data_IF_054857544257
#
_entry.id   IF_054857544257
#
_cell.length_a   1.000
_cell.length_b   1.000
_cell.length_c   1.000
_cell.angle_alpha   90.00
_cell.angle_beta   90.00
_cell.angle_gamma   90.00
#
_symmetry.space_group_name_H-M   'P 1'
#
loop_
_entity.id
_entity.type
_entity.pdbx_description
1 polymer ?
#
# COMPACT_ATOMS: atom_id res chain seq x y z
N UNK A 1 72.68 -44.51 46.34
CA UNK A 1 72.71 -43.51 47.27
C UNK A 1 71.31 -44.05 47.91
N UNK A 2 71.80 -44.55 48.65
CA UNK A 2 70.47 -45.76 49.37
C UNK A 2 69.31 -45.14 49.81
N UNK A 3 68.22 -45.31 49.70
CA UNK A 3 66.99 -44.65 50.15
C UNK A 3 66.02 -45.76 50.95
N UNK A 4 66.23 -45.78 52.48
CA UNK A 4 65.32 -47.08 53.05
C UNK A 4 64.08 -46.87 52.57
N UNK A 5 63.26 -47.24 52.63
CA UNK A 5 61.72 -47.88 52.15
C UNK A 5 61.71 -47.92 53.85
N UNK A 6 60.38 -46.93 54.19
CA UNK A 6 59.87 -46.63 55.52
C UNK A 6 58.10 -47.06 55.63
N UNK A 7 58.40 -47.79 55.89
CA UNK A 7 56.82 -48.87 55.45
C UNK A 7 56.07 -48.09 56.58
N UNK A 8 55.15 -47.28 56.70
CA UNK A 8 54.13 -47.08 58.07
C UNK A 8 53.65 -47.67 57.90
N UNK A 9 53.53 -48.69 59.30
CA UNK A 9 51.99 -49.59 59.85
C UNK A 9 51.67 -48.95 60.48
N UNK A 10 49.94 -48.85 59.67
CA UNK A 10 48.96 -48.51 60.32
C UNK A 10 48.34 -49.22 61.13
N UNK A 11 48.58 -48.85 62.38
CA UNK A 11 47.95 -49.04 64.04
C UNK A 11 46.71 -49.32 63.40
N UNK A 12 45.18 -49.59 63.40
CA UNK A 12 44.26 -49.99 63.86
C UNK A 12 43.38 -50.72 63.09
N UNK A 13 43.48 -52.14 63.73
CA UNK A 13 42.02 -53.48 63.56
C UNK A 13 42.37 -54.24 64.63
N UNK A 14 41.35 -53.82 66.26
CA UNK A 14 41.09 -54.57 66.80
C UNK A 14 41.32 -56.33 67.02
N UNK A 15 42.34 -56.89 66.85
CA UNK A 15 42.96 -58.25 66.78
C UNK A 15 42.84 -58.74 67.72
N UNK A 16 41.65 -59.42 68.61
CA UNK A 16 41.69 -60.66 69.74
C UNK A 16 42.68 -60.94 69.62
N UNK A 17 43.64 -61.39 70.11
CA UNK A 17 44.40 -62.39 70.31
C UNK A 17 43.89 -63.73 70.89
N UNK A 18 44.18 -64.06 69.33
CA UNK A 18 43.47 -65.94 69.46
C UNK A 18 45.06 -66.47 69.56
N UNK A 19 45.81 -67.44 70.32
CA UNK A 19 46.51 -68.13 70.70
C UNK A 19 46.07 -69.46 69.90
N UNK A 20 45.26 -69.28 68.34
CA UNK A 20 45.11 -70.39 67.54
C UNK A 20 46.04 -70.89 65.96
N UNK A 21 46.91 -71.24 65.70
CA UNK A 21 47.70 -71.25 64.55
C UNK A 21 47.16 -71.28 63.45
N UNK A 22 47.44 -69.54 62.97
CA UNK A 22 46.70 -69.26 61.75
C UNK A 22 47.89 -69.39 60.56
N UNK A 23 47.17 -69.88 59.31
CA UNK A 23 48.44 -70.36 58.41
C UNK A 23 47.74 -69.81 57.22
N UNK A 24 48.48 -69.51 56.48
CA UNK A 24 48.50 -68.37 55.05
C UNK A 24 47.65 -69.09 54.18
N UNK A 25 46.99 -68.16 53.84
CA UNK A 25 46.03 -69.09 52.36
C UNK A 25 46.22 -67.78 51.27
N UNK A 26 46.06 -67.87 50.10
CA UNK A 26 46.15 -67.49 48.72
C UNK A 26 45.08 -67.07 48.42
N UNK A 27 44.58 -66.12 48.62
CA UNK A 27 43.61 -65.22 47.31
C UNK A 27 43.54 -65.43 45.90
N UNK A 28 42.15 -66.05 45.68
CA UNK A 28 42.04 -66.46 44.21
C UNK A 28 42.38 -65.56 43.53
N UNK A 29 41.96 -63.83 43.41
CA UNK A 29 41.76 -62.81 42.39
C UNK A 29 43.10 -62.14 42.48
N UNK A 30 44.10 -62.07 43.71
CA UNK A 30 44.85 -60.86 43.76
C UNK A 30 46.59 -62.15 44.26
N UNK A 31 46.42 -63.25 44.36
CA UNK A 31 47.24 -64.13 44.30
C UNK A 31 48.33 -63.12 46.22
N UNK A 32 47.49 -62.56 46.79
CA UNK A 32 48.08 -62.09 48.15
C UNK A 32 48.05 -63.24 49.20
N UNK A 33 48.45 -63.36 49.82
CA UNK A 33 48.48 -64.21 51.36
C UNK A 33 47.77 -63.51 52.26
N UNK A 34 47.15 -64.10 52.85
CA UNK A 34 46.16 -63.68 54.23
C UNK A 34 46.53 -64.79 55.18
N UNK A 35 46.22 -64.39 56.54
CA UNK A 35 46.10 -65.70 57.48
C UNK A 35 44.38 -65.80 57.81
N UNK A 36 44.38 -67.33 57.83
CA UNK A 36 42.77 -67.60 58.41
C UNK A 36 43.27 -68.16 59.92
N UNK A 37 42.25 -67.78 60.83
CA UNK A 37 42.40 -69.07 61.90
C UNK A 37 41.59 -70.72 62.15
N UNK A 38 42.11 -71.09 61.11
CA UNK A 38 41.74 -72.67 60.56
C UNK A 38 42.89 -73.95 61.37
N UNK A 39 42.15 -74.68 61.81
CA UNK A 39 43.83 -75.70 61.85
C UNK A 39 44.27 -76.40 60.83
N UNK A 40 45.40 -77.13 60.95
CA UNK A 40 45.95 -78.05 59.58
C UNK A 40 45.46 -78.57 58.79
N UNK A 41 44.47 -79.33 59.63
CA UNK A 41 43.40 -80.30 59.34
C UNK A 41 42.27 -79.89 58.92
N UNK A 42 41.76 -78.97 59.25
CA UNK A 42 40.45 -78.39 58.84
C UNK A 42 40.92 -77.51 57.21
N UNK A 43 42.39 -77.19 56.99
CA UNK A 43 42.59 -76.33 55.85
C UNK A 43 43.00 -77.54 54.48
N UNK A 44 43.47 -78.92 54.98
CA UNK A 44 43.30 -80.27 54.09
C UNK A 44 42.27 -80.32 53.46
N UNK A 45 41.26 -80.30 54.70
CA UNK A 45 39.55 -80.52 53.83
C UNK A 45 39.21 -79.66 53.33
N UNK A 46 39.56 -77.90 53.48
CA UNK A 46 39.26 -77.40 52.49
C UNK A 46 39.62 -77.16 51.22
N UNK A 47 40.72 -77.74 50.99
CA UNK A 47 41.91 -77.68 49.77
C UNK A 47 41.28 -78.85 48.96
N UNK A 48 40.87 -79.58 49.53
CA UNK A 48 40.26 -81.10 48.77
C UNK A 48 39.28 -80.71 48.37
N UNK A 49 38.45 -79.68 48.56
CA UNK A 49 37.21 -79.61 47.82
C UNK A 49 37.52 -78.47 46.81
N UNK A 50 37.35 -79.00 45.31
CA UNK A 50 37.33 -78.21 44.69
C UNK A 50 36.97 -77.03 43.86
N UNK A 51 35.75 -77.11 44.54
CA UNK A 51 34.74 -75.53 44.26
C UNK A 51 34.97 -74.70 45.57
N UNK A 52 36.22 -74.71 47.15
CA UNK A 52 36.07 -74.03 47.75
C UNK A 52 37.18 -72.88 47.22
N UNK A 53 37.09 -71.75 47.35
CA UNK A 53 38.48 -70.19 46.73
C UNK A 53 38.46 -69.52 47.84
N UNK A 54 39.62 -69.48 48.29
CA UNK A 54 40.02 -67.92 49.54
C UNK A 54 39.85 -66.78 48.63
N UNK A 55 39.49 -65.84 49.22
CA UNK A 55 39.18 -64.45 48.52
C UNK A 55 39.16 -63.44 49.91
N UNK A 56 40.21 -62.44 49.52
CA UNK A 56 40.95 -61.98 50.73
C UNK A 56 40.12 -60.73 51.12
N UNK A 57 39.89 -60.02 52.02
CA UNK A 57 38.88 -58.91 52.20
C UNK A 57 38.68 -57.82 50.82
N UNK A 58 40.05 -57.37 50.78
CA UNK A 58 40.60 -56.25 49.86
C UNK A 58 40.04 -56.77 48.47
N UNK A 59 40.27 -58.01 47.87
CA UNK A 59 39.10 -58.03 46.91
C UNK A 59 37.52 -58.56 46.73
N UNK A 60 37.17 -59.51 48.23
CA UNK A 60 35.96 -59.61 48.60
C UNK A 60 35.26 -57.38 48.33
N UNK A 61 35.98 -56.67 49.12
CA UNK A 61 35.43 -55.01 49.48
C UNK A 61 35.84 -54.38 48.43
N UNK A 62 36.47 -54.54 47.15
CA UNK A 62 36.95 -54.11 45.76
C UNK A 62 35.49 -53.42 44.99
N UNK A 63 35.44 -52.63 44.75
CA UNK A 63 34.00 -52.36 43.80
C UNK A 63 34.08 -53.39 42.77
N UNK A 64 33.10 -53.68 42.27
CA UNK A 64 32.90 -54.98 41.09
C UNK A 64 32.95 -54.15 39.79
N UNK A 65 33.42 -54.69 38.88
CA UNK A 65 33.53 -53.98 37.55
C UNK A 65 31.96 -52.86 37.57
N UNK A 66 30.86 -53.76 37.53
CA UNK A 66 29.63 -52.92 37.38
C UNK A 66 29.44 -52.15 38.31
N UNK A 67 29.81 -51.98 39.59
CA UNK A 67 29.72 -50.74 40.32
C UNK A 67 30.53 -49.50 39.44
N UNK A 68 31.88 -49.46 39.18
CA UNK A 68 32.42 -48.51 38.21
C UNK A 68 31.92 -48.02 37.41
N UNK A 69 31.38 -48.83 36.54
CA UNK A 69 30.41 -48.75 35.19
C UNK A 69 28.99 -47.74 36.02
N UNK A 70 28.38 -48.54 37.00
CA UNK A 70 27.18 -47.76 37.16
C UNK A 70 27.53 -45.86 37.66
N UNK A 71 29.13 -45.65 38.71
CA UNK A 71 29.14 -44.79 38.91
C UNK A 71 29.45 -43.69 37.77
N UNK A 72 30.21 -44.32 36.91
CA UNK A 72 30.44 -43.46 35.50
C UNK A 72 29.37 -42.99 34.64
N UNK A 73 28.22 -44.03 34.51
CA UNK A 73 26.80 -43.70 33.80
C UNK A 73 26.23 -42.60 34.61
N UNK A 74 26.11 -42.52 36.02
CA UNK A 74 25.64 -42.28 37.02
C UNK A 74 26.28 -40.24 36.29
N UNK A 75 27.35 -39.85 36.76
CA UNK A 75 28.09 -38.78 36.48
C UNK A 75 27.60 -38.14 34.95
N UNK A 76 28.12 -39.32 34.07
CA UNK A 76 27.67 -39.01 32.38
C UNK A 76 26.08 -38.15 32.82
N UNK A 77 25.43 -39.09 32.72
CA UNK A 77 23.74 -38.72 33.01
C UNK A 77 23.25 -37.58 33.41
N UNK A 78 24.44 -37.39 34.47
CA UNK A 78 23.97 -35.83 35.24
C UNK A 78 24.33 -35.10 34.98
N UNK A 79 25.81 -34.97 33.89
CA UNK A 79 26.41 -33.40 33.06
C UNK A 79 25.46 -33.31 31.70
N UNK A 80 24.93 -34.63 31.42
CA UNK A 80 23.78 -34.77 29.93
C UNK A 80 22.54 -33.70 30.53
N UNK A 81 22.10 -34.23 31.77
CA UNK A 81 21.01 -33.25 31.94
C UNK A 81 21.37 -32.35 32.60
N UNK A 82 22.23 -31.62 33.09
CA UNK A 82 22.61 -29.91 32.76
C UNK A 82 23.01 -29.37 31.69
N UNK A 83 23.32 -30.09 30.47
CA UNK A 83 23.06 -29.60 29.16
C UNK A 83 21.89 -29.42 28.64
N UNK A 84 21.30 -30.11 28.80
CA UNK A 84 19.48 -30.51 28.21
C UNK A 84 18.86 -29.31 29.10
N UNK A 85 18.95 -28.63 30.40
CA UNK A 85 18.62 -27.52 31.20
C UNK A 85 19.05 -27.12 30.44
N UNK A 86 20.29 -26.53 30.44
CA UNK A 86 21.21 -25.22 29.56
C UNK A 86 20.39 -24.73 28.66
N UNK A 87 20.61 -25.78 27.57
CA UNK A 87 19.76 -25.76 26.00
C UNK A 87 18.48 -25.60 25.93
N UNK A 88 17.68 -25.75 27.03
CA UNK A 88 15.81 -25.46 27.50
C UNK A 88 16.08 -24.35 27.47
N UNK A 89 16.74 -23.87 28.76
CA UNK A 89 17.02 -22.17 29.05
C UNK A 89 16.92 -21.17 28.30
N UNK A 90 18.12 -21.36 26.82
CA UNK A 90 18.29 -20.83 25.75
C UNK A 90 16.98 -20.46 24.78
N UNK A 91 16.69 -22.19 24.94
CA UNK A 91 15.63 -21.94 23.52
C UNK A 91 14.30 -21.37 24.14
N UNK A 92 13.92 -21.02 25.69
CA UNK A 92 12.70 -20.61 25.94
C UNK A 92 13.39 -18.87 26.22
N UNK A 93 14.71 -18.39 26.22
CA UNK A 93 14.87 -17.35 26.26
C UNK A 93 14.83 -16.42 24.66
N UNK A 94 14.83 -17.18 23.79
CA UNK A 94 14.83 -17.35 22.35
C UNK A 94 13.57 -17.00 21.86
N UNK A 95 12.21 -18.33 22.63
CA UNK A 95 11.20 -18.22 21.68
C UNK A 95 10.25 -17.06 22.90
N UNK A 96 10.48 -16.50 24.30
CA UNK A 96 10.29 -15.20 24.68
C UNK A 96 10.59 -14.26 23.76
N UNK A 97 11.65 -13.73 23.89
CA UNK A 97 12.17 -13.14 22.70
C UNK A 97 11.51 -12.88 21.46
N UNK A 98 11.06 -13.77 20.80
CA UNK A 98 10.24 -14.06 19.78
C UNK A 98 9.14 -13.46 19.45
N UNK A 99 8.21 -14.18 20.82
CA UNK A 99 6.45 -13.60 21.26
C UNK A 99 6.49 -12.47 20.98
N UNK A 100 7.77 -11.59 21.71
CA UNK A 100 7.62 -10.08 22.16
C UNK A 100 7.41 -9.60 21.09
N UNK A 101 8.06 -9.89 20.30
CA UNK A 101 8.54 -9.55 18.63
C UNK A 101 7.45 -10.11 17.54
N UNK A 102 6.86 -10.58 17.83
CA UNK A 102 5.30 -11.07 16.82
C UNK A 102 4.15 -10.10 17.83
N UNK A 103 4.12 -10.00 19.30
CA UNK A 103 2.93 -9.04 19.85
C UNK A 103 3.04 -7.63 19.44
N UNK A 104 4.52 -7.09 19.12
CA UNK A 104 4.88 -5.73 18.50
C UNK A 104 4.45 -5.35 17.26
N UNK A 105 4.52 -6.91 16.30
CA UNK A 105 4.38 -6.53 15.20
C UNK A 105 3.06 -7.01 14.86
N UNK A 106 2.08 -7.69 15.37
CA UNK A 106 0.52 -7.37 15.39
C UNK A 106 0.00 -6.04 15.60
N UNK A 107 0.40 -5.53 17.16
CA UNK A 107 -0.10 -4.49 17.11
C UNK A 107 0.22 -3.37 16.46
N UNK A 108 1.23 -3.65 15.57
CA UNK A 108 1.58 -2.57 14.10
C UNK A 108 0.85 -2.87 12.79
N UNK A 109 0.77 -4.32 12.65
CA UNK A 109 -0.40 -4.70 11.72
C UNK A 109 -1.92 -4.17 12.13
N UNK A 110 -2.47 -4.17 12.97
CA UNK A 110 -3.59 -3.39 13.51
C UNK A 110 -3.65 -2.12 13.16
N UNK A 111 -2.64 -1.55 13.33
CA UNK A 111 -2.58 -0.14 13.69
C UNK A 111 -2.42 0.11 11.56
N UNK A 112 -1.88 -0.92 11.13
CA UNK A 112 -2.03 -0.48 9.12
C UNK A 112 -3.63 -1.05 8.86
N UNK A 113 -4.12 -2.41 9.07
CA UNK A 113 -5.40 -2.50 9.03
C UNK A 113 -6.54 -1.65 9.62
N UNK A 114 -6.02 -0.69 9.04
CA UNK A 114 -7.45 1.04 9.18
C UNK A 114 -7.96 0.57 7.89
N UNK A 115 -7.75 0.03 6.98
CA UNK A 115 -8.27 -0.36 5.80
C UNK A 115 -9.99 -0.77 5.93
N UNK A 116 -9.72 -1.87 6.87
CA UNK A 116 -10.75 -2.62 7.60
C UNK A 116 -12.17 -1.41 7.58
N UNK A 117 -12.09 -0.23 7.83
CA UNK A 117 -13.08 1.07 8.09
C UNK A 117 -13.58 1.21 6.15
N UNK A 118 -13.13 0.45 5.30
CA UNK A 118 -13.61 0.57 4.21
C UNK A 118 -14.19 -0.56 3.63
N UNK A 119 -14.35 -1.76 4.17
CA UNK A 119 -14.97 -2.87 4.09
C UNK A 119 -16.60 -2.63 4.54
N UNK A 120 -17.27 -1.54 5.44
CA UNK A 120 -18.31 -1.43 5.58
C UNK A 120 -18.77 -2.51 6.91
N UNK A 121 -18.13 -2.89 7.56
CA UNK A 121 -18.58 -3.62 8.70
C UNK A 121 -19.59 -5.13 7.72
N UNK A 122 -18.61 -5.38 6.26
CA UNK A 122 -19.20 -6.72 6.08
C UNK A 122 -18.40 -8.11 6.00
N UNK A 123 -17.19 -7.79 6.44
CA UNK A 123 -16.09 -8.67 6.71
C UNK A 123 -15.38 -8.55 7.52
N UNK A 124 -15.92 -9.36 8.81
CA UNK A 124 -15.53 -9.42 9.95
C UNK A 124 -13.69 -9.88 10.29
N UNK A 125 -13.12 -9.83 8.94
CA UNK A 125 -11.33 -10.37 8.90
C UNK A 125 -11.49 -9.56 7.48
N UNK A 126 -10.27 -8.72 7.37
CA UNK A 126 -9.54 -8.53 6.27
C UNK A 126 -8.70 -9.41 5.63
N UNK A 127 -9.24 -10.71 5.43
CA UNK A 127 -8.23 -11.78 4.63
C UNK A 127 -7.08 -11.24 3.85
N UNK A 128 -6.34 -10.63 4.14
CA UNK A 128 -4.70 -10.08 3.96
C UNK A 128 -3.59 -11.43 4.03
N UNK A 129 -3.37 -12.02 2.67
CA UNK A 129 -2.75 -13.28 2.15
C UNK A 129 -1.57 -12.79 2.69
N UNK A 130 -1.23 -11.54 1.83
CA UNK A 130 0.26 -10.68 1.90
C UNK A 130 -0.02 -9.54 1.97
N UNK A 131 1.36 -9.13 3.11
CA UNK A 131 1.36 -7.57 3.26
C UNK A 131 2.74 -7.86 2.95
N UNK A 132 3.62 -6.62 2.08
CA UNK A 132 4.92 -6.81 1.47
C UNK A 132 5.34 -5.45 0.85
N UNK A 133 6.27 -5.16 1.30
CA UNK A 133 7.41 -3.82 1.07
C UNK A 133 7.84 -3.73 -0.44
N UNK A 134 7.26 -3.21 -1.59
CA UNK A 134 7.73 -3.45 -3.23
C UNK A 134 9.57 -2.71 -3.14
N UNK A 135 10.33 -3.21 -4.14
CA UNK A 135 11.63 -2.28 -4.35
C UNK A 135 12.83 -2.76 -2.91
N UNK A 136 13.77 -2.53 -3.33
CA UNK A 136 15.04 -2.44 -2.89
C UNK A 136 15.21 -1.23 -1.39
N UNK A 137 15.37 -1.93 -0.47
CA UNK A 137 15.40 -1.01 0.57
C UNK A 137 16.61 0.10 0.79
N UNK A 138 15.64 1.63 0.49
CA UNK A 138 16.38 2.78 0.75
C UNK A 138 16.18 3.39 2.00
N UNK A 139 16.93 5.04 2.24
CA UNK A 139 16.46 5.97 3.35
C UNK A 139 15.67 7.11 2.44
N UNK A 140 16.00 7.37 1.23
CA UNK A 140 15.59 9.15 0.79
C UNK A 140 14.19 7.96 -0.04
N UNK A 141 14.11 6.90 0.33
CA UNK A 141 12.03 6.62 -0.87
C UNK A 141 11.20 5.81 -0.10
N UNK A 142 10.02 6.49 0.20
CA UNK A 142 8.99 5.44 1.11
C UNK A 142 8.55 4.21 -0.19
N UNK A 143 8.73 2.83 0.35
CA UNK A 143 8.51 1.95 -0.76
C UNK A 143 7.32 1.44 -0.87
N UNK A 144 6.34 1.44 -2.04
CA UNK A 144 5.08 1.32 -1.51
C UNK A 144 4.60 -0.29 -1.32
N UNK A 145 3.99 -0.93 -0.78
CA UNK A 145 3.23 -1.84 0.04
C UNK A 145 2.64 -2.51 -0.50
N UNK A 146 2.60 -3.65 -1.38
CA UNK A 146 1.71 -4.79 -1.88
C UNK A 146 0.59 -5.80 -0.63
N UNK A 147 -0.25 -5.20 -1.03
CA UNK A 147 -1.71 -6.46 -0.43
C UNK A 147 -2.31 -7.42 -1.31
N UNK A 148 -1.91 -8.12 -0.73
CA UNK A 148 -2.88 -9.78 -1.60
C UNK A 148 -3.76 -9.92 -0.92
N UNK A 149 -5.10 -10.00 -1.16
CA UNK A 149 -6.70 -10.30 -0.33
C UNK A 149 -6.57 -11.72 -1.07
N UNK A 150 -7.15 -12.76 -0.60
CA UNK A 150 -7.91 -14.00 -0.73
C UNK A 150 -8.78 -13.87 -1.49
N UNK A 151 -9.98 -12.96 -1.60
CA UNK A 151 -11.10 -12.75 -2.56
C UNK A 151 -11.15 -11.49 -2.89
N UNK A 152 -11.39 -11.64 -4.20
CA UNK A 152 -11.08 -10.47 -5.19
C UNK A 152 -12.33 -9.35 -4.74
N UNK A 153 -13.65 -9.80 -4.27
CA UNK A 153 -14.62 -9.23 -3.79
C UNK A 153 -13.91 -8.18 -2.76
N UNK A 154 -13.75 -8.19 -2.09
CA UNK A 154 -12.79 -7.63 -0.88
C UNK A 154 -12.19 -6.61 -1.24
N UNK A 155 -11.13 -6.77 -2.30
CA UNK A 155 -10.20 -5.73 -3.59
C UNK A 155 -11.19 -4.68 -3.84
N UNK A 156 -12.24 -5.14 -5.00
CA UNK A 156 -13.63 -4.32 -5.16
C UNK A 156 -14.14 -3.49 -4.21
N UNK A 157 -14.13 -4.12 -3.38
CA UNK A 157 -15.39 -3.02 -2.36
C UNK A 157 -13.88 -2.09 -1.83
N UNK A 158 -13.03 -2.08 -1.32
CA UNK A 158 -11.99 -1.21 -1.13
C UNK A 158 -11.62 -0.29 -2.07
N UNK A 159 -11.64 -0.75 -3.19
CA UNK A 159 -11.41 0.63 -4.64
C UNK A 159 -13.15 1.13 -4.93
N UNK A 160 -13.93 0.49 -4.57
CA UNK A 160 -15.36 1.39 -4.34
C UNK A 160 -15.47 2.44 -3.18
N UNK A 161 -14.57 2.35 -1.83
CA UNK A 161 -14.93 3.05 -0.98
C UNK A 161 -13.77 3.87 -0.93
N UNK A 162 -13.00 3.75 -2.09
CA UNK A 162 -11.57 4.64 -1.82
C UNK A 162 -11.62 5.91 -1.36
N UNK A 163 -12.54 6.59 -1.97
CA UNK A 163 -13.27 8.11 -1.83
C UNK A 163 -13.04 8.61 -0.58
N UNK A 164 -13.28 7.17 0.69
CA UNK A 164 -13.78 7.51 2.27
C UNK A 164 -12.64 7.38 2.79
N UNK A 165 -11.27 7.30 2.17
CA UNK A 165 -10.39 7.23 3.00
C UNK A 165 -9.31 8.91 3.36
N UNK A 166 -10.17 9.64 2.89
CA UNK A 166 -9.67 11.06 2.89
C UNK A 166 -10.57 10.94 4.64
N UNK A 167 -11.38 10.70 4.49
CA UNK A 167 -12.82 11.01 5.97
C UNK A 167 -12.20 10.16 7.02
N UNK A 168 -10.99 8.86 6.96
CA UNK A 168 -11.21 7.62 8.13
C UNK A 168 -9.82 8.26 8.97
N UNK A 169 -9.55 9.42 8.27
CA UNK A 169 -8.42 10.55 9.34
C UNK A 169 -7.23 11.41 9.04
N UNK A 170 -6.63 12.60 8.71
CA UNK A 170 -5.46 13.18 8.77
C UNK A 170 -4.32 12.57 8.22
N UNK A 171 -4.16 11.07 8.87
CA UNK A 171 -2.94 10.55 8.25
C UNK A 171 -3.18 9.66 6.99
N UNK A 172 -4.00 9.52 6.36
CA UNK A 172 -4.14 8.74 5.09
C UNK A 172 -5.01 9.64 3.83
N UNK A 173 -4.88 10.47 4.17
CA UNK A 173 -4.90 11.79 3.09
C UNK A 173 -4.00 12.09 2.10
N UNK A 174 -2.43 11.88 1.95
CA UNK A 174 -1.57 12.15 1.56
C UNK A 174 -1.27 10.30 0.92
N UNK A 175 -2.04 9.06 1.13
CA UNK A 175 -1.64 7.67 0.65
C UNK A 175 -2.75 7.29 -0.65
N UNK A 176 -2.50 7.04 -1.26
CA UNK A 176 -3.23 6.11 -2.84
C UNK A 176 -3.09 5.28 -3.05
N UNK A 177 -4.12 4.36 -2.95
CA UNK A 177 -4.38 3.21 -3.52
C UNK A 177 -4.84 3.04 -5.12
N UNK A 178 -3.25 2.08 -5.50
CA UNK A 178 -3.65 1.56 -6.82
C UNK A 178 -4.07 0.56 -7.46
N UNK A 179 -4.43 -0.23 -8.43
CA UNK A 179 -4.06 -1.61 -8.82
C UNK A 179 -2.71 -1.63 -8.98
N UNK A 180 -2.51 -3.40 -8.66
CA UNK A 180 -1.20 -3.90 -9.10
C UNK A 180 -0.94 -4.23 -10.95
N UNK A 181 -0.94 -3.40 -11.70
CA UNK A 181 -0.95 -3.21 -12.99
C UNK A 181 0.96 -4.00 -13.69
N UNK A 182 0.43 -4.83 -14.61
CA UNK A 182 1.87 -5.14 -15.07
C UNK A 182 2.64 -4.03 -15.68
N UNK A 183 3.32 -3.99 -16.44
CA UNK A 183 4.35 -2.72 -17.13
C UNK A 183 3.16 -2.41 -18.66
N UNK A 184 2.78 -3.74 -18.81
CA UNK A 184 2.39 -3.79 -20.38
C UNK A 184 0.71 -2.98 -19.99
N UNK A 185 0.39 -3.52 -19.41
CA UNK A 185 -1.11 -2.61 -18.92
C UNK A 185 -0.76 -1.34 -18.16
N UNK A 186 -0.31 -1.28 -17.62
CA UNK A 186 -0.26 0.28 -17.32
C UNK A 186 0.46 1.30 -18.84
N UNK A 187 1.27 0.54 -19.69
CA UNK A 187 1.40 1.55 -20.78
C UNK A 187 0.23 1.39 -21.34
N UNK A 188 -0.46 0.76 -21.54
CA UNK A 188 -1.85 0.62 -22.17
C UNK A 188 -2.75 1.12 -22.04
N UNK A 189 -3.09 1.25 -20.53
CA UNK A 189 -3.80 2.36 -19.88
C UNK A 189 -3.70 3.92 -20.14
N UNK A 190 -2.01 4.09 -20.23
CA UNK A 190 -1.59 5.07 -20.35
C UNK A 190 -1.60 6.06 -21.42
N UNK A 191 -1.76 4.92 -22.59
CA UNK A 191 -1.84 5.44 -24.05
C UNK A 191 -3.17 6.01 -24.12
N UNK A 192 -4.24 5.05 -23.79
CA UNK A 192 -5.56 5.47 -23.53
C UNK A 192 -6.08 6.99 -22.87
N UNK A 193 -5.20 7.02 -21.93
CA UNK A 193 -5.37 8.47 -20.90
C UNK A 193 -4.92 9.74 -21.94
N UNK A 194 -3.73 9.16 -22.36
CA UNK A 194 -3.08 10.37 -23.58
C UNK A 194 -3.93 10.42 -24.92
N UNK A 195 -5.13 9.57 -25.51
CA UNK A 195 -5.03 9.60 -26.71
C UNK A 195 -6.72 10.55 -26.40
N UNK A 196 -6.96 10.03 -24.77
CA UNK A 196 -8.61 10.92 -24.97
C UNK A 196 -8.04 12.80 -23.92
N UNK A 197 -7.14 12.95 -23.18
CA UNK A 197 -6.60 14.13 -23.26
C UNK A 197 -5.96 15.08 -24.48
N UNK A 198 -5.74 14.12 -25.98
CA UNK A 198 -5.77 14.78 -26.71
C UNK A 198 -6.66 15.57 -27.57
N UNK A 199 -8.01 15.01 -27.52
CA UNK A 199 -8.96 15.25 -28.00
C UNK A 199 -9.65 16.56 -27.42
N UNK A 200 -9.34 16.27 -25.74
CA UNK A 200 -10.32 17.70 -25.17
C UNK A 200 -9.76 18.95 -25.35
N UNK A 201 -8.80 19.26 -25.97
CA UNK A 201 -8.46 21.29 -26.46
C UNK A 201 -9.71 21.20 -27.36
N UNK A 202 -9.67 20.18 -28.50
CA UNK A 202 -10.46 20.31 -29.68
C UNK A 202 -12.10 20.30 -29.42
N UNK A 203 -12.83 19.84 -28.30
CA UNK A 203 -14.10 19.75 -27.85
C UNK A 203 -14.61 20.93 -27.57
N UNK A 204 -13.66 21.88 -26.38
CA UNK A 204 -13.93 23.32 -26.01
C UNK A 204 -14.09 23.89 -27.10
N UNK A 205 -12.66 24.32 -27.65
CA UNK A 205 -12.29 24.74 -29.01
C UNK A 205 -14.37 24.75 -30.24
N UNK A 206 -14.52 23.57 -30.64
CA UNK A 206 -15.80 23.26 -31.25
C UNK A 206 -17.20 23.74 -30.33
N UNK A 207 -16.55 23.50 -29.14
CA UNK A 207 -18.36 23.98 -28.33
C UNK A 207 -18.28 25.12 -27.78
N UNK A 208 -16.91 26.26 -28.36
CA UNK A 208 -17.24 27.68 -28.14
C UNK A 208 -17.41 28.59 -29.15
N UNK A 209 -16.85 27.93 -30.38
CA UNK A 209 -17.65 28.26 -31.83
C UNK A 209 -18.99 28.15 -31.78
N UNK A 210 -19.71 26.98 -31.53
CA UNK A 210 -20.96 26.69 -31.62
C UNK A 210 -22.13 27.60 -30.65
N UNK A 211 -21.50 27.86 -29.45
CA UNK A 211 -22.14 28.20 -27.86
C UNK A 211 -21.71 30.03 -28.88
N UNK A 212 -20.86 30.71 -29.51
CA UNK A 212 -20.60 32.23 -30.09
C UNK A 212 -21.94 32.37 -31.16
N UNK A 213 -22.90 31.93 -31.06
CA UNK A 213 -23.94 32.20 -32.17
C UNK A 213 -24.36 31.38 -33.55
N UNK A 214 -23.18 30.72 -33.83
CA UNK A 214 -23.12 30.19 -35.31
C UNK A 214 -24.45 29.12 -35.56
N UNK A 215 -25.53 29.74 -36.19
CA UNK A 215 -26.55 29.22 -36.69
C UNK A 215 -26.50 27.68 -37.37
N UNK A 216 -24.80 27.63 -38.17
CA UNK A 216 -24.43 26.33 -39.19
C UNK A 216 -23.19 26.53 -38.97
N UNK A 217 -22.55 25.24 -38.50
CA UNK A 217 -21.35 24.95 -38.87
C UNK A 217 -21.42 23.42 -39.14
N UNK A 218 -20.31 23.58 -40.74
CA UNK A 218 -20.14 22.31 -41.63
C UNK A 218 -18.60 21.87 -41.06
N UNK A 219 -18.29 20.37 -40.94
CA UNK A 219 -17.17 20.35 -40.53
C UNK A 219 -16.84 19.25 -41.73
N UNK A 220 -15.80 19.66 -42.66
CA UNK A 220 -15.47 18.27 -43.48
C UNK A 220 -14.46 17.62 -43.24
N UNK A 221 -13.71 17.79 -41.77
CA UNK A 221 -12.49 16.67 -42.14
C UNK A 221 -12.32 16.26 -40.36
N UNK A 222 -13.52 15.19 -39.99
CA UNK A 222 -13.54 14.82 -38.83
C UNK A 222 -13.31 13.29 -38.75
N UNK A 223 -12.04 13.05 -37.71
CA UNK A 223 -11.21 11.81 -37.83
C UNK A 223 -11.89 11.03 -36.29
N UNK A 224 -13.01 10.31 -37.14
CA UNK A 224 -14.26 9.38 -35.93
C UNK A 224 -15.04 8.62 -37.09
N UNK A 225 -14.21 7.05 -36.45
CA UNK A 225 -14.46 5.53 -37.32
C UNK A 225 -15.64 5.08 -36.78
N UNK A 226 -16.56 5.56 -35.75
CA UNK A 226 -17.56 4.56 -35.26
C UNK A 226 -19.07 5.96 -35.41
N UNK A 227 -20.39 5.64 -35.69
CA UNK A 227 -21.21 6.36 -35.13
C UNK A 227 -21.58 6.30 -33.83
N UNK A 228 -21.56 7.68 -33.03
CA UNK A 228 -22.01 7.91 -31.69
C UNK A 228 -20.94 8.19 -30.77
N UNK A 229 -19.59 7.89 -31.59
CA UNK A 229 -18.78 8.00 -30.67
C UNK A 229 -17.58 9.86 -31.66
N UNK A 230 -18.21 10.35 -31.67
CA UNK A 230 -18.07 11.99 -32.30
C UNK A 230 -18.04 13.12 -31.17
N UNK A 231 -17.06 13.60 -31.05
CA UNK A 231 -16.50 14.10 -29.97
C UNK A 231 -17.06 15.87 -30.39
N UNK A 232 -17.71 15.82 -31.18
CA UNK A 232 -18.63 17.09 -31.97
C UNK A 232 -20.03 17.06 -31.05
N UNK A 233 -20.40 15.55 -31.04
CA UNK A 233 -21.84 15.22 -30.57
C UNK A 233 -21.44 15.65 -28.95
N UNK A 234 -20.66 15.54 -28.35
CA UNK A 234 -19.79 15.48 -27.04
C UNK A 234 -20.12 17.20 -26.87
N UNK A 235 -19.71 17.92 -27.57
CA UNK A 235 -19.77 19.80 -28.07
C UNK A 235 -20.26 19.92 -28.30
N UNK A 236 -22.02 19.11 -28.61
CA UNK A 236 -23.02 19.61 -29.44
C UNK A 236 -23.84 20.49 -28.03
N UNK A 237 -24.00 21.61 -28.02
CA UNK A 237 -25.12 22.67 -27.08
C UNK A 237 -26.72 21.94 -27.14
N UNK A 238 -26.61 22.41 -25.97
CA UNK A 238 -28.30 22.02 -25.57
C UNK A 238 -29.34 22.80 -26.80
N UNK A 239 -30.26 22.19 -27.67
CA UNK A 239 -30.79 22.65 -28.58
C UNK A 239 -30.02 22.98 -29.90
N UNK A 240 -29.32 22.08 -30.15
CA UNK A 240 -28.43 22.03 -31.28
C UNK A 240 -28.83 21.05 -32.16
N UNK A 241 -29.45 20.19 -33.49
CA UNK A 241 -28.97 19.19 -33.63
C UNK A 241 -28.01 18.98 -35.07
N UNK A 242 -27.56 17.64 -35.05
CA UNK A 242 -26.38 17.01 -36.27
C UNK A 242 -26.90 15.90 -36.94
N UNK A 243 -26.40 16.30 -38.26
CA UNK A 243 -26.56 15.08 -39.26
C UNK A 243 -25.00 14.20 -39.06
N UNK A 244 -24.52 12.96 -38.55
CA UNK A 244 -23.93 12.07 -38.79
C UNK A 244 -23.67 11.32 -40.23
N UNK A 245 -22.88 11.51 -41.27
CA UNK A 245 -22.95 10.15 -42.28
C UNK A 245 -21.47 9.79 -42.20
N UNK A 246 -21.11 8.79 -42.21
CA UNK A 246 -19.83 7.64 -41.98
C UNK A 246 -19.70 7.25 -43.11
N UNK A 247 -18.70 7.00 -43.33
CA UNK A 247 -18.04 6.70 -44.92
C UNK A 247 -18.57 4.80 -44.83
N UNK A 248 -19.19 4.35 -45.56
CA UNK A 248 -19.23 2.60 -45.69
C UNK A 248 -18.44 2.01 -46.07
N UNK A 249 -16.95 2.50 -46.11
CA UNK A 249 -15.85 1.78 -46.95
C UNK A 249 -14.94 1.64 -46.63
N UNK A 250 -14.65 2.36 -45.36
CA UNK A 250 -13.42 3.35 -44.60
C UNK A 250 -13.73 3.19 -43.25
N UNK A 251 -13.96 1.81 -42.32
CA UNK A 251 -14.43 2.25 -40.96
C UNK A 251 -13.58 2.80 -39.92
N UNK A 252 -12.16 3.43 -40.48
CA UNK A 252 -10.91 3.73 -39.78
C UNK A 252 -10.33 4.98 -40.00
N UNK A 253 -10.50 5.27 -41.85
CA UNK A 253 -10.74 6.74 -42.47
C UNK A 253 -11.79 7.50 -41.82
N UNK A 254 -11.32 8.54 -41.39
CA UNK A 254 -11.92 10.28 -41.22
C UNK A 254 -13.25 9.90 -41.87
N UNK A 255 -14.53 10.67 -41.62
CA UNK A 255 -15.68 11.08 -41.84
C UNK A 255 -15.33 12.33 -42.24
N UNK A 256 -15.94 12.75 -42.98
CA UNK A 256 -16.71 13.90 -44.12
C UNK A 256 -17.72 14.35 -44.15
N UNK A 257 -17.85 15.57 -43.95
CA UNK A 257 -18.90 16.32 -43.77
C UNK A 257 -19.76 16.15 -42.39
N UNK A 258 -19.67 17.15 -41.32
CA UNK A 258 -20.85 17.57 -40.50
C UNK A 258 -21.42 18.19 -40.20
N UNK A 259 -22.92 18.63 -41.05
CA UNK A 259 -23.41 19.69 -40.53
C UNK A 259 -24.05 19.88 -39.20
N UNK A 260 -23.91 20.69 -37.82
CA UNK A 260 -23.94 20.99 -37.00
C UNK A 260 -25.31 22.29 -37.42
N UNK A 261 -26.44 22.19 -37.00
CA UNK A 261 -27.58 23.59 -37.06
C UNK A 261 -27.89 23.41 -35.78
N UNK A 262 -28.48 24.88 -34.97
CA UNK A 262 -29.26 25.23 -34.47
C UNK A 262 -30.86 24.24 -34.29
N UNK A 263 -31.41 24.14 -33.22
CA UNK A 263 -33.07 24.07 -33.16
C UNK A 263 -34.13 24.70 -34.15
N UNK A 264 -33.46 26.21 -34.54
CA UNK A 264 -34.20 26.97 -34.91
C UNK A 264 -33.93 27.01 -36.53
N UNK A 265 -32.82 26.00 -36.63
CA UNK A 265 -32.67 25.76 -38.22
C UNK A 265 -32.65 24.44 -38.21
N UNK A 266 -33.91 24.13 -38.16
CA UNK A 266 -34.09 22.12 -38.60
C UNK A 266 -33.69 21.92 -40.05
N UNK A 267 -32.92 20.93 -40.11
CA UNK A 267 -32.46 20.11 -41.41
C UNK A 267 -33.39 19.33 -41.83
N UNK A 268 -33.80 19.14 -42.88
CA UNK A 268 -35.07 18.42 -43.29
C UNK A 268 -34.46 17.18 -43.86
N UNK A 269 -33.21 17.65 -44.74
CA UNK A 269 -32.53 16.57 -45.65
C UNK A 269 -31.34 16.87 -45.72
N UNK A 270 -30.35 15.73 -46.00
CA UNK A 270 -29.19 16.89 -46.82
C UNK A 270 -28.65 15.75 -47.89
N UNK A 271 -28.51 15.71 -48.95
CA UNK A 271 -27.61 15.11 -50.30
C UNK A 271 -26.54 15.34 -50.31
N UNK A 272 -25.48 14.26 -50.63
CA UNK A 272 -24.07 14.38 -50.98
C UNK A 272 -23.88 14.03 -52.72
N UNK A 273 -23.39 14.78 -53.36
CA UNK A 273 -22.84 14.48 -54.73
C UNK A 273 -21.16 14.69 -54.82
N UNK A 274 -20.39 13.21 -55.63
CA UNK A 274 -21.37 12.70 -56.62
C UNK A 274 -21.97 11.38 -55.43
N UNK A 275 -23.17 11.03 -55.72
CA UNK A 275 -24.11 9.56 -54.59
C UNK A 275 -22.96 8.85 -54.66
N UNK A 276 -22.79 8.06 -53.54
CA UNK A 276 -21.77 7.40 -53.02
C UNK A 276 -20.50 7.72 -53.05
N UNK A 277 -20.00 8.78 -53.27
CA UNK A 277 -18.76 9.47 -53.55
C UNK A 277 -18.34 10.61 -52.52
N UNK A 278 -17.80 10.26 -51.02
CA UNK A 278 -17.25 10.98 -49.99
C UNK A 278 -15.36 11.33 -50.20
N UNK A 279 -15.79 12.90 -50.52
CA UNK A 279 -14.26 13.41 -50.59
C UNK A 279 -14.31 14.29 -50.15
N UNK A 280 -13.15 15.31 -50.07
CA UNK A 280 -13.29 17.37 -49.62
C UNK A 280 -13.70 18.00 -50.82
N UNK A 281 -13.79 17.32 -51.97
CA UNK A 281 -14.61 17.95 -53.40
C UNK A 281 -16.04 17.68 -53.44
N UNK A 282 -16.67 16.91 -52.87
CA UNK A 282 -18.28 16.61 -52.78
C UNK A 282 -18.90 17.11 -52.64
N UNK A 283 -19.97 17.84 -53.09
CA UNK A 283 -21.06 19.28 -52.96
C UNK A 283 -22.28 18.75 -52.12
N UNK A 284 -22.00 19.22 -50.66
CA UNK A 284 -23.10 18.52 -49.94
C UNK A 284 -24.37 19.71 -49.97
N UNK A 285 -25.37 19.28 -50.46
CA UNK A 285 -26.89 20.08 -50.55
C UNK A 285 -27.60 19.93 -48.71
N UNK A 286 -28.02 21.02 -48.95
CA UNK A 286 -28.70 21.05 -47.31
C UNK A 286 -29.98 21.44 -47.71
N UNK A 287 -31.00 21.30 -47.44
CA UNK A 287 -32.54 21.69 -46.88
C UNK A 287 -33.38 21.59 -45.50
N UNK A 288 -33.26 23.33 -45.17
CA UNK A 288 -33.75 23.43 -43.78
C UNK A 288 -35.28 24.07 -44.22
N UNK A 289 -35.76 24.45 -42.66
CA UNK A 289 -36.68 25.33 -42.73
C UNK A 289 -36.08 26.67 -41.96
N UNK A 290 -36.19 27.76 -42.68
CA UNK A 290 -35.65 28.63 -42.00
C UNK A 290 -36.86 29.39 -41.29
N UNK A 291 -37.00 29.80 -40.06
CA UNK A 291 -38.00 30.47 -39.20
C UNK A 291 -37.67 32.19 -39.58
N UNK A 292 -37.97 32.87 -40.03
CA UNK A 292 -37.60 34.11 -40.48
C UNK A 292 -37.21 34.89 -38.87
N UNK A 293 -36.35 35.55 -38.40
CA UNK A 293 -36.77 35.99 -37.35
C UNK A 293 -37.12 37.68 -37.48
N UNK A 294 -37.74 37.83 -36.31
CA UNK A 294 -38.40 39.40 -36.14
C UNK A 294 -36.69 40.07 -35.89
N UNK A 295 -37.01 41.20 -36.97
CA UNK A 295 -35.54 42.21 -36.23
C UNK A 295 -35.29 42.60 -34.94
N UNK A 296 -34.49 41.84 -33.99
CA UNK A 296 -34.96 42.39 -32.60
C UNK A 296 -34.16 44.01 -32.38
N UNK A 297 -34.15 44.96 -32.27
CA UNK A 297 -33.49 46.13 -32.02
C UNK A 297 -32.73 46.20 -30.56
N UNK A 298 -31.76 46.05 -30.50
CA UNK A 298 -30.71 45.92 -29.29
C UNK A 298 -30.71 47.08 -28.96
N UNK A 299 -30.48 47.74 -27.48
CA UNK A 299 -30.36 48.40 -26.69
C UNK A 299 -28.77 47.85 -25.95
N UNK A 300 -27.59 48.19 -26.34
CA UNK A 300 -26.67 48.30 -25.88
C UNK A 300 -26.03 49.56 -24.92
N UNK A 301 -26.19 49.33 -23.56
CA UNK A 301 -25.77 51.12 -22.57
C UNK A 301 -24.11 50.58 -23.04
N UNK A 302 -23.30 51.84 -23.42
CA UNK A 302 -22.08 51.96 -23.31
C UNK A 302 -21.43 53.11 -22.26
N UNK A 303 -19.99 52.90 -21.69
CA UNK A 303 -19.60 53.79 -20.90
C UNK A 303 -17.78 53.51 -21.46
N UNK A 304 -17.53 54.98 -22.10
CA UNK A 304 -16.36 54.79 -23.06
C UNK A 304 -15.67 55.40 -21.51
N UNK A 305 -14.67 54.57 -20.79
CA UNK A 305 -13.87 55.09 -20.14
C UNK A 305 -11.99 55.33 -21.01
N UNK A 306 -12.23 56.01 -22.02
CA UNK A 306 -10.84 56.18 -23.12
C UNK A 306 -10.39 57.51 -22.72
N UNK A 307 -11.53 58.35 -22.04
CA UNK A 307 -11.37 59.91 -22.38
C UNK A 307 -11.68 59.97 -20.99
N UNK A 308 -11.60 59.28 -19.45
CA UNK A 308 -11.92 59.82 -18.41
C UNK A 308 -10.96 61.32 -18.08
N UNK A 309 -11.44 62.21 -17.55
CA UNK A 309 -10.67 63.30 -16.72
C UNK A 309 -9.88 62.57 -15.59
N UNK A 310 -8.62 62.11 -15.83
CA UNK A 310 -8.06 61.55 -14.77
C UNK A 310 -7.70 62.59 -13.18
N UNK A 311 -7.40 63.65 -13.64
CA UNK A 311 -7.47 64.95 -12.15
C UNK A 311 -8.52 65.05 -11.40
N UNK A 312 -9.89 64.84 -12.43
CA UNK A 312 -11.04 64.97 -11.42
C UNK A 312 -11.63 63.84 -10.93
N UNK A 313 -11.11 62.51 -11.20
CA UNK A 313 -11.20 61.06 -11.26
C UNK A 313 -10.37 61.17 -9.59
N UNK A 314 -9.15 61.61 -9.94
CA UNK A 314 -8.34 61.00 -8.55
C UNK A 314 -8.69 62.26 -7.58
N UNK A 315 -9.62 63.75 -7.64
CA UNK A 315 -10.12 64.38 -6.84
C UNK A 315 -11.09 63.75 -6.28
N UNK A 316 -12.10 63.37 -6.74
CA UNK A 316 -13.58 62.41 -6.69
C UNK A 316 -13.20 61.36 -5.62
N UNK A 317 -12.00 60.81 -6.04
CA UNK A 317 -11.59 59.52 -4.83
C UNK A 317 -11.04 60.22 -3.77
N UNK A 318 -10.24 61.06 -3.44
CA UNK A 318 -9.53 61.42 -2.43
C UNK A 318 -10.51 62.32 -1.83
N UNK A 319 -11.40 62.92 -2.11
CA UNK A 319 -13.12 63.12 -1.35
C UNK A 319 -13.84 62.55 -1.22
N UNK A 320 -14.13 61.38 -1.21
CA UNK A 320 -14.81 60.20 -0.77
C UNK A 320 -14.23 59.87 0.42
N UNK A 321 -15.53 58.65 0.92
CA UNK A 321 -15.00 57.97 2.00
C UNK A 321 -13.81 56.78 1.46
N UNK A 322 -13.38 56.55 0.31
CA UNK A 322 -12.70 55.26 -0.13
C UNK A 322 -10.93 55.93 0.15
N UNK A 323 -10.67 57.23 0.59
CA UNK A 323 -9.83 57.36 0.87
C UNK A 323 -9.21 57.12 1.97
N UNK A 324 -10.37 57.41 3.46
CA UNK A 324 -10.54 57.33 4.46
C UNK A 324 -9.74 55.89 5.29
N UNK A 325 -9.99 55.79 6.84
CA UNK A 325 -9.49 54.39 7.28
C UNK A 325 -10.68 53.92 7.30
N UNK A 326 -10.34 52.85 6.92
CA UNK A 326 -11.52 51.29 7.19
C UNK A 326 -12.41 51.56 8.78
N UNK A 327 -13.83 51.86 8.56
CA UNK A 327 -14.30 52.44 8.99
C UNK A 327 -15.20 51.15 10.51
N UNK A 328 -14.54 49.56 9.75
CA UNK A 328 -15.39 48.09 10.54
C UNK A 328 -14.06 47.09 10.23
N UNK A 329 -14.33 46.15 11.20
CA UNK A 329 -13.44 45.04 10.65
C UNK A 329 -14.24 44.22 9.96
N UNK A 330 -14.97 44.41 9.20
CA UNK A 330 -16.15 43.36 8.30
C UNK A 330 -15.35 43.70 7.34
N UNK A 331 -14.90 42.93 6.61
CA UNK A 331 -14.22 43.11 4.79
C UNK A 331 -15.37 42.80 4.24
N UNK A 332 -16.46 41.91 4.10
CA UNK A 332 -17.45 42.03 3.33
C UNK A 332 -18.20 43.58 2.87
N UNK A 333 -18.66 44.17 4.33
CA UNK A 333 -19.08 45.35 4.21
C UNK A 333 -18.38 46.23 3.68
N UNK A 334 -16.92 46.43 4.20
CA UNK A 334 -16.09 47.08 3.35
C UNK A 334 -15.92 47.52 2.43
N UNK A 335 -15.58 46.30 1.34
CA UNK A 335 -15.79 45.72 0.01
C UNK A 335 -16.78 46.27 -0.66
N UNK A 336 -17.93 45.92 -0.36
CA UNK A 336 -19.16 46.40 -0.74
C UNK A 336 -19.26 48.29 -0.70
N UNK A 337 -19.11 48.71 0.34
CA UNK A 337 -18.64 50.30 0.39
C UNK A 337 -18.11 51.04 -0.62
N UNK A 338 -16.74 49.95 -0.74
CA UNK A 338 -15.62 50.42 -1.36
C UNK A 338 -16.49 50.44 -3.49
N UNK A 339 -16.84 49.12 -3.68
CA UNK A 339 -17.40 48.81 -4.84
C UNK A 339 -18.89 50.17 -5.55
N UNK A 340 -19.62 50.57 -4.03
CA UNK A 340 -20.86 51.40 -4.72
C UNK A 340 -20.45 52.89 -4.66
N UNK A 341 -19.20 53.52 -3.47
CA UNK A 341 -18.63 54.41 -3.57
C UNK A 341 -18.11 54.73 -5.12
N UNK A 342 -16.62 53.69 -5.90
CA UNK A 342 -16.51 53.99 -6.85
C UNK A 342 -17.17 53.88 -7.94
N UNK A 343 -18.89 53.09 -8.23
CA UNK A 343 -19.86 52.93 -8.76
C UNK A 343 -20.38 54.24 -8.86
N UNK A 344 -20.52 55.25 -8.05
CA UNK A 344 -21.13 56.78 -8.00
C UNK A 344 -20.32 57.51 -8.63
N UNK A 345 -18.84 57.61 -8.19
CA UNK A 345 -18.06 58.14 -9.18
C UNK A 345 -17.64 58.19 -10.37
N UNK A 346 -17.57 56.63 -10.97
CA UNK A 346 -17.66 56.68 -12.38
C UNK A 346 -19.06 57.08 -13.01
N UNK A 347 -20.30 56.74 -12.51
CA UNK A 347 -21.77 57.13 -12.69
C UNK A 347 -21.86 58.61 -12.63
N UNK A 348 -20.77 59.62 -12.01
CA UNK A 348 -20.71 61.10 -11.95
C UNK A 348 -19.97 61.44 -13.03
N UNK A 349 -18.66 61.24 -13.32
CA UNK A 349 -17.64 61.18 -14.31
C UNK A 349 -17.53 60.79 -15.86
N UNK A 350 -18.63 59.63 -15.56
CA UNK A 350 -18.66 58.51 -17.27
C UNK A 350 -19.74 58.14 -17.40
N UNK A 351 -20.36 58.97 -17.95
CA UNK A 351 -22.22 58.86 -17.50
C UNK A 351 -22.74 57.77 -18.57
N UNK A 352 -23.34 56.56 -18.64
CA UNK A 352 -23.94 55.86 -19.28
C UNK A 352 -24.47 56.50 -21.02
N UNK A 353 -24.38 55.71 -21.69
CA UNK A 353 -24.81 56.36 -23.59
C UNK A 353 -25.29 54.93 -23.74
N UNK A 354 -26.08 55.37 -24.27
CA UNK A 354 -27.34 54.18 -24.95
C UNK A 354 -26.98 54.11 -26.45
N UNK A 355 -26.64 53.09 -27.06
CA UNK A 355 -26.63 52.95 -28.50
C UNK A 355 -27.58 52.22 -28.81
N UNK A 356 -28.28 52.66 -29.64
CA UNK A 356 -28.99 51.51 -30.71
C UNK A 356 -28.17 50.61 -31.92
N UNK A 357 -28.16 49.43 -31.82
CA UNK A 357 -28.07 48.94 -32.75
C UNK A 357 -29.13 48.61 -33.88
N UNK A 358 -29.04 49.28 -35.13
CA UNK A 358 -29.79 49.10 -36.20
C UNK A 358 -29.13 48.25 -36.55
N UNK A 359 -29.50 46.83 -36.71
CA UNK A 359 -29.23 45.77 -37.59
C UNK A 359 -29.84 46.09 -38.39
#
# INVERSE_FOLDING_TARGET
MSGKGRSTRNANSDAVRSDKESIDVQCFCCWILFAVGLTEESLELVKACSNVQFVCDGCLKSPSLEDQVIKSVKSGNVEICDKIDSLSKKIRLKINAIKVKMEENESKINRVCKITHLTDGVHDGLNVVKLLRLGKKSDNVERPILIKFDDVKVKELIFKNIVKMRSVGNGLTCVGLSHDLTVEKRNELKKFLDDARSIAPNVDGVYGLISDGLEVLVLTETWHGLAGNNSVNIAKPPGYCHVNFVRQHDPGGGTLDLVVGSADFLIISTTVFPHGVFCEHSLITIKAVIAKPRRTTAKRIDRSCKKIDEDGFVEAVLNSPLSGSCLSNDVDGEIKIFNDELKKIIDKLVPKRVILDRG
#
